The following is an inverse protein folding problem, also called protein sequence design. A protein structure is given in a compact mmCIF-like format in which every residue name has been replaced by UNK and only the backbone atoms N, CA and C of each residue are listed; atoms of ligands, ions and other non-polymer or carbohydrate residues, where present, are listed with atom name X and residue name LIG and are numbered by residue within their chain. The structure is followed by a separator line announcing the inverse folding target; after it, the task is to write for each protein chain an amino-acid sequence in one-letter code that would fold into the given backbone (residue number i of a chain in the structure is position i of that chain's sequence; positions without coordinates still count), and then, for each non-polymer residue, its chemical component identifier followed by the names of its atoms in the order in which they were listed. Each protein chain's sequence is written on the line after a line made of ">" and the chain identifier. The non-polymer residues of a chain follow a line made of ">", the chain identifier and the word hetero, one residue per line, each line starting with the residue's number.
data_IF_750731224471
#
_entry.id   IF_750731224471
#
_cell.length_a   1.000
_cell.length_b   1.000
_cell.length_c   1.000
_cell.angle_alpha   90.00
_cell.angle_beta   90.00
_cell.angle_gamma   90.00
#
_symmetry.space_group_name_H-M   'P 1'
#
loop_
_entity.id
_entity.type
_entity.pdbx_description
1 polymer ?
#
# COMPACT_ATOMS: atom_id res chain seq x y z
N UNK A 1 -6.38 -5.25 8.39
CA UNK A 1 -5.85 -5.41 7.72
C UNK A 1 -6.49 -5.28 6.46
N UNK A 2 -7.76 -4.90 6.00
CA UNK A 2 -8.53 -4.88 4.07
C UNK A 2 -8.25 -3.45 4.10
N UNK A 3 -8.14 -2.57 4.53
CA UNK A 3 -7.52 -1.15 4.71
C UNK A 3 -6.43 -1.07 3.77
N UNK A 4 -5.40 -1.76 3.95
CA UNK A 4 -4.26 -1.48 3.71
C UNK A 4 -3.89 -2.55 1.99
N UNK A 5 -4.69 -3.44 2.22
CA UNK A 5 -4.77 -4.41 1.32
C UNK A 5 -5.75 -3.53 0.03
N UNK A 6 -6.91 -2.68 0.36
CA UNK A 6 -7.46 -2.11 -0.33
C UNK A 6 -7.12 -0.66 -0.87
N UNK A 7 -5.82 -0.19 -0.21
CA UNK A 7 -5.17 0.82 -0.82
C UNK A 7 -3.65 0.08 -1.70
N UNK A 8 -3.57 -1.20 -2.19
CA UNK A 8 -3.10 -1.97 -2.47
C UNK A 8 -1.38 -2.44 -2.19
N UNK A 9 -1.29 -2.28 -1.07
CA UNK A 9 0.05 -1.78 -0.46
C UNK A 9 0.69 -3.76 -0.36
N UNK A 10 1.48 -4.20 -1.69
CA UNK A 10 1.62 -5.64 -1.86
C UNK A 10 3.16 -5.84 -1.57
N UNK A 11 3.44 -4.71 -1.12
CA UNK A 11 4.70 -5.42 -0.26
C UNK A 11 4.76 -6.40 1.36
N UNK A 12 3.81 -6.42 1.43
CA UNK A 12 2.84 -7.44 3.28
C UNK A 12 2.34 -8.46 1.37
N UNK A 13 2.18 -9.00 0.72
CA UNK A 13 1.09 -9.60 0.40
C UNK A 13 1.82 -11.04 0.07
N UNK A 14 3.02 -11.45 0.59
CA UNK A 14 3.57 -12.94 0.01
C UNK A 14 2.33 -13.25 0.63
N UNK A 15 2.78 -14.84 -0.21
CA UNK A 15 1.44 -15.71 0.32
C UNK A 15 2.04 -16.60 1.53
N UNK A 16 1.67 -17.03 3.08
CA UNK A 16 2.58 -17.45 3.95
C UNK A 16 1.81 -18.99 3.79
N UNK A 17 2.97 -19.99 3.99
CA UNK A 17 2.33 -21.30 4.07
C UNK A 17 1.30 -21.62 5.82
N UNK A 18 0.26 -22.17 5.21
CA UNK A 18 -0.40 -22.43 6.23
C UNK A 18 0.12 -23.61 7.47
N UNK A 19 1.17 -24.16 6.97
CA UNK A 19 1.40 -25.54 7.70
C UNK A 19 2.67 -25.82 8.36
N UNK A 20 3.61 -24.22 8.57
CA UNK A 20 4.81 -24.15 9.16
C UNK A 20 4.94 -22.48 9.15
N UNK A 21 5.77 -22.41 10.00
CA UNK A 21 6.40 -20.88 9.99
C UNK A 21 7.86 -20.35 9.45
N UNK A 22 7.00 -19.51 8.26
CA UNK A 22 8.00 -19.06 7.26
C UNK A 22 9.13 -18.66 7.44
N UNK A 23 10.15 -18.29 8.95
CA UNK A 23 10.97 -17.42 9.05
C UNK A 23 10.70 -15.82 8.66
N UNK A 24 11.81 -15.42 8.18
CA UNK A 24 11.65 -13.70 8.14
C UNK A 24 10.84 -13.76 7.75
N UNK A 25 9.48 -13.05 7.48
CA UNK A 25 8.48 -12.01 6.55
C UNK A 25 8.35 -10.60 6.82
N UNK A 26 7.39 -10.15 5.56
CA UNK A 26 7.00 -8.87 5.24
C UNK A 26 6.25 -8.72 6.70
N UNK A 27 5.02 -9.48 6.47
CA UNK A 27 3.92 -9.99 7.39
C UNK A 27 3.63 -9.75 8.68
N UNK A 28 3.79 -9.01 9.78
CA UNK A 28 3.75 -9.68 11.14
C UNK A 28 2.80 -9.10 11.97
N UNK A 29 1.50 -9.59 12.13
CA UNK A 29 0.58 -8.66 12.42
C UNK A 29 0.36 -7.48 13.45
N UNK A 30 1.77 -8.40 14.78
CA UNK A 30 2.16 -7.37 16.01
C UNK A 30 2.83 -6.36 15.45
N UNK A 31 2.71 -5.89 14.58
CA UNK A 31 4.08 -4.84 14.43
C UNK A 31 2.99 -4.03 13.07
N UNK A 32 1.63 -4.43 12.24
CA UNK A 32 0.99 -4.13 11.53
C UNK A 32 -0.26 -3.42 12.32
N UNK A 33 -1.25 -4.25 12.95
CA UNK A 33 -2.67 -4.55 13.71
C UNK A 33 -2.63 -4.48 15.11
N UNK A 34 -1.01 -4.11 16.16
CA UNK A 34 -1.43 -4.09 17.63
C UNK A 34 -2.64 -3.69 18.32
N UNK A 35 -2.66 -3.53 19.58
CA UNK A 35 -3.76 -3.27 20.32
C UNK A 35 -3.37 -1.54 19.76
N UNK A 36 -4.31 -0.77 19.70
CA UNK A 36 -4.16 0.38 19.25
C UNK A 36 -3.20 1.62 18.11
N UNK A 37 -3.40 0.19 17.06
CA UNK A 37 -3.04 0.67 15.71
C UNK A 37 -3.40 1.52 15.17
N UNK A 38 -2.80 2.69 14.62
CA UNK A 38 -3.06 3.81 13.86
C UNK A 38 -2.30 3.57 12.72
N UNK A 39 -3.16 3.92 11.63
CA UNK A 39 -2.66 4.35 9.99
C UNK A 39 -2.65 5.97 10.13
N UNK A 40 -1.42 6.49 9.61
CA UNK A 40 -1.83 7.99 9.79
C UNK A 40 -1.33 8.18 7.71
N UNK A 41 -2.43 9.44 7.62
CA UNK A 41 -1.98 9.41 5.85
C UNK A 41 -1.86 10.93 5.81
N UNK A 42 -0.72 11.46 5.39
CA UNK A 42 -0.13 12.47 5.59
C UNK A 42 -0.06 13.35 4.13
N UNK A 43 -0.53 14.77 3.92
CA UNK A 43 -0.35 15.49 2.54
C UNK A 43 0.29 16.21 2.70
N UNK A 44 1.29 16.54 2.21
CA UNK A 44 2.67 17.45 2.42
C UNK A 44 3.15 18.21 1.20
N UNK A 45 2.82 19.64 1.46
CA UNK A 45 3.51 20.55 0.60
C UNK A 45 4.44 21.36 0.83
N UNK A 46 5.06 20.67 -0.44
CA UNK A 46 6.32 21.64 -0.15
C UNK A 46 7.08 22.39 -1.42
N UNK A 47 7.99 23.78 -0.83
CA UNK A 47 7.89 25.35 -1.64
C UNK A 47 8.84 24.43 -2.79
N UNK A 48 9.59 23.72 -3.30
CA UNK A 48 9.80 23.12 -4.73
C UNK A 48 9.69 21.88 -4.61
N UNK A 49 9.84 21.08 -5.68
CA UNK A 49 10.06 19.95 -5.64
C UNK A 49 11.26 18.96 -4.64
N UNK A 50 11.00 17.59 -4.52
CA UNK A 50 11.87 17.16 -3.68
C UNK A 50 12.23 16.15 -4.19
N UNK A 51 13.61 15.52 -4.35
CA UNK A 51 14.55 14.64 -5.12
C UNK A 51 13.95 13.06 -4.34
N UNK A 52 14.65 12.19 -4.44
CA UNK A 52 14.91 10.64 -3.98
C UNK A 52 15.29 10.81 -2.89
N UNK A 53 16.45 11.43 -3.07
CA UNK A 53 17.75 11.89 -1.84
C UNK A 53 17.46 12.61 -1.18
N UNK A 54 16.22 13.21 -1.15
CA UNK A 54 15.63 13.97 0.17
C UNK A 54 16.24 16.02 -0.17
N UNK A 55 16.59 15.96 -1.35
CA UNK A 55 17.54 17.09 -1.60
C UNK A 55 16.19 17.93 -2.58
N UNK A 56 15.81 19.28 -2.48
CA UNK A 56 14.85 20.42 -3.11
C UNK A 56 15.69 20.50 -4.31
N UNK A 57 14.83 20.18 -5.14
CA UNK A 57 15.25 20.24 -6.69
C UNK A 57 14.43 21.51 -7.29
N UNK A 58 14.81 22.04 -8.20
CA UNK A 58 14.28 23.14 -9.25
C UNK A 58 12.91 22.85 -10.14
N UNK A 59 12.20 23.62 -9.31
CA UNK A 59 10.40 23.80 -10.06
C UNK A 59 9.28 24.51 -9.13
N UNK A 60 8.44 24.12 -9.63
CA UNK A 60 6.94 24.62 -8.66
C UNK A 60 7.03 24.01 -7.21
N UNK A 61 5.89 24.21 -6.61
CA UNK A 61 5.74 23.59 -5.23
C UNK A 61 5.12 22.02 -5.47
N UNK A 62 5.29 21.52 -4.90
CA UNK A 62 4.78 20.29 -5.08
C UNK A 62 4.25 19.21 -3.94
N UNK A 63 3.09 18.93 -4.24
CA UNK A 63 2.27 17.98 -3.07
C UNK A 63 2.93 16.49 -2.71
N UNK A 64 2.68 16.12 -1.64
CA UNK A 64 3.09 15.07 -1.72
C UNK A 64 2.23 13.76 -1.03
N UNK A 65 2.29 12.88 -0.44
CA UNK A 65 1.02 11.80 0.41
C UNK A 65 2.59 11.17 1.30
N UNK A 66 2.55 10.69 2.37
CA UNK A 66 2.91 9.99 3.19
C UNK A 66 2.14 9.02 3.83
N UNK A 67 2.19 7.76 3.81
CA UNK A 67 1.66 6.89 5.00
C UNK A 67 2.66 6.23 6.02
N UNK A 68 1.86 6.62 7.38
CA UNK A 68 2.57 5.81 8.60
C UNK A 68 2.01 4.81 9.12
N UNK A 69 2.18 3.52 9.42
CA UNK A 69 1.32 2.74 10.01
C UNK A 69 2.52 2.35 11.45
N UNK A 70 2.01 2.65 12.49
CA UNK A 70 2.18 2.73 13.71
C UNK A 70 3.78 2.95 14.00
N UNK A 71 3.96 4.74 13.39
CA UNK A 71 5.35 5.44 13.72
C UNK A 71 6.09 4.80 12.67
N UNK A 72 5.80 3.99 11.15
CA UNK A 72 6.97 3.83 10.65
C UNK A 72 6.43 3.86 9.07
N UNK A 73 7.60 4.90 8.53
CA UNK A 73 7.07 4.99 7.10
C UNK A 73 6.57 3.97 6.19
N UNK A 74 5.46 3.77 5.29
CA UNK A 74 4.93 2.97 4.62
C UNK A 74 5.71 3.39 3.15
N UNK A 75 7.16 2.99 2.65
CA UNK A 75 8.12 3.32 1.33
C UNK A 75 6.68 2.73 0.51
N UNK A 76 5.97 3.80 -0.33
CA UNK A 76 5.38 3.69 -1.42
C UNK A 76 5.56 3.23 -2.53
N UNK A 77 7.09 3.73 -2.58
CA UNK A 77 7.65 3.32 -4.18
C UNK A 77 7.52 1.35 -4.19
N UNK A 78 7.50 0.22 -3.19
CA UNK A 78 7.80 -0.69 -3.03
C UNK A 78 6.63 -1.93 -3.59
N UNK A 79 5.33 -1.06 -3.24
CA UNK A 79 3.91 -1.18 -3.57
C UNK A 79 3.99 -0.53 -5.03
N UNK A 80 3.88 0.65 -5.42
CA UNK A 80 3.82 1.77 -6.68
C UNK A 80 5.01 1.31 -7.26
N UNK A 81 5.48 1.32 -8.04
CA UNK A 81 6.88 1.53 -8.62
C UNK A 81 7.11 2.98 -9.48
N UNK A 82 5.44 3.99 -9.70
CA UNK A 82 5.91 4.92 -9.91
C UNK A 82 5.88 5.92 -9.03
N UNK A 83 5.73 5.50 -7.43
CA UNK A 83 6.25 6.55 -6.87
C UNK A 83 7.84 6.70 -6.43
N UNK A 84 8.52 5.36 -6.81
CA UNK A 84 9.99 5.85 -7.23
C UNK A 84 10.18 4.51 -5.75
N UNK A 85 10.78 3.25 -6.14
CA UNK A 85 11.39 2.55 -5.36
C UNK A 85 12.57 2.90 -4.46
N UNK A 86 13.41 4.17 -5.20
CA UNK A 86 14.57 4.22 -4.58
C UNK A 86 14.64 5.75 -3.48
N UNK A 87 13.34 6.29 -3.40
CA UNK A 87 12.90 7.22 -2.26
C UNK A 87 12.75 6.91 -1.21
N UNK A 88 14.22 7.81 -0.61
CA UNK A 88 14.68 7.88 1.01
C UNK A 88 13.78 8.15 2.04
N UNK A 89 12.50 9.08 1.42
CA UNK A 89 11.25 9.67 2.48
C UNK A 89 10.16 8.68 2.46
N UNK A 90 10.69 7.81 1.64
CA UNK A 90 8.82 6.53 1.09
C UNK A 90 7.32 7.49 0.80
N UNK A 91 7.81 8.84 0.30
CA UNK A 91 6.64 9.43 -0.10
C UNK A 91 6.17 8.75 -1.47
N UNK A 92 4.98 9.72 -2.24
CA UNK A 92 5.09 9.60 -3.70
C UNK A 92 4.23 11.10 -3.63
N UNK A 93 4.40 11.34 -4.96
CA UNK A 93 4.04 13.09 -5.67
C UNK A 93 1.80 12.37 -5.53
N UNK A 94 1.33 13.69 -4.99
CA UNK A 94 0.02 13.37 -4.75
C UNK A 94 -0.84 12.67 -6.06
N UNK A 95 -0.54 13.16 -7.19
CA UNK A 95 -1.23 13.17 -8.40
C UNK A 95 -0.77 11.76 -8.93
N UNK A 96 0.89 11.49 -8.94
CA UNK A 96 0.90 10.05 -9.24
C UNK A 96 0.21 8.90 -8.49
N UNK A 97 0.08 9.22 -6.82
CA UNK A 97 -0.72 8.33 -6.26
C UNK A 97 -2.05 8.25 -6.58
N UNK A 98 -2.74 9.64 -6.58
CA UNK A 98 -4.44 9.07 -7.35
C UNK A 98 -4.41 8.25 -8.68
N UNK A 99 -3.39 8.89 -9.64
CA UNK A 99 -3.86 7.81 -10.66
C UNK A 99 -3.13 6.63 -10.47
N UNK A 100 -2.59 5.88 -9.47
CA UNK A 100 -2.20 4.52 -9.16
C UNK A 100 -3.14 4.19 -8.51
N UNK A 101 -4.21 4.83 -8.00
CA UNK A 101 -5.40 4.43 -7.12
C UNK A 101 -6.82 4.98 -7.93
N UNK A 102 -6.91 5.18 -9.06
CA UNK A 102 -7.66 5.20 -9.87
C UNK A 102 -8.39 3.87 -10.09
N UNK A 103 -7.81 2.87 -10.85
CA UNK A 103 -8.77 1.68 -11.01
C UNK A 103 -9.16 0.87 -9.33
N UNK A 104 -8.79 1.28 -8.35
CA UNK A 104 -9.03 0.60 -7.13
C UNK A 104 -10.30 0.08 -6.96
N UNK A 105 -11.09 0.98 -7.18
CA UNK A 105 -12.51 0.27 -6.82
C UNK A 105 -13.01 -0.75 -7.76
N UNK A 106 -12.55 -0.46 -9.40
CA UNK A 106 -13.11 -1.71 -10.24
C UNK A 106 -12.17 -2.93 -9.91
N UNK A 107 -11.39 -2.90 -9.43
CA UNK A 107 -10.40 -4.11 -8.77
C UNK A 107 -11.57 -4.29 -8.26
N UNK A 108 -11.55 -3.83 -7.10
CA UNK A 108 -12.00 -4.23 -5.19
C UNK A 108 -13.23 -5.15 -5.60
N UNK A 109 -14.23 -5.37 -7.27
CA UNK A 109 -15.48 -5.68 -7.26
C UNK A 109 -16.11 -6.17 -5.72
N UNK A 110 -16.59 -4.80 -4.57
CA UNK A 110 -17.16 -4.97 -3.79
C UNK A 110 -18.22 -5.79 -3.80
N UNK A 111 -19.37 -5.15 -4.63
CA UNK A 111 -20.82 -5.76 -4.79
C UNK A 111 -20.52 -7.15 -5.03
N UNK A 112 -19.67 -7.64 -5.67
CA UNK A 112 -19.48 -9.03 -6.33
C UNK A 112 -18.55 -10.23 -5.51
N UNK A 113 -17.83 -9.46 -4.70
CA UNK A 113 -16.89 -9.79 -3.68
C UNK A 113 -18.00 -10.14 -2.13
N UNK A 114 -18.70 -9.79 -2.32
CA UNK A 114 -19.59 -9.74 -0.80
C UNK A 114 -21.04 -10.14 -1.14
N UNK A 115 -21.40 -10.23 -2.00
CA UNK A 115 -22.50 -10.61 -2.34
C UNK A 115 -22.65 -11.38 -3.79
N UNK A 116 -22.07 -11.70 -4.24
CA UNK A 116 -22.18 -12.08 -6.18
C UNK A 116 -22.04 -14.39 -5.44
N UNK A 117 -22.14 -14.98 -6.29
CA UNK A 117 -22.06 -16.22 -6.39
C UNK A 117 -20.76 -16.39 -7.09
N UNK A 118 -19.93 -17.14 -6.12
CA UNK A 118 -19.10 -18.27 -7.02
C UNK A 118 -17.88 -18.98 -6.34
N UNK A 119 -17.06 -20.00 -6.15
CA UNK A 119 -16.72 -21.29 -5.74
C UNK A 119 -15.83 -20.19 -4.99
N UNK A 120 -15.69 -21.30 -3.88
CA UNK A 120 -14.91 -21.30 -3.15
C UNK A 120 -13.61 -21.92 -3.56
N UNK A 121 -12.60 -20.19 -3.12
CA UNK A 121 -11.20 -20.18 -3.77
C UNK A 121 -9.89 -21.15 -3.20
N UNK A 122 -9.31 -21.83 -3.75
CA UNK A 122 -8.23 -22.52 -2.77
C UNK A 122 -7.33 -21.49 -1.47
N UNK A 123 -6.94 -21.74 -0.74
CA UNK A 123 -5.46 -21.22 0.04
C UNK A 123 -4.48 -20.44 -0.91
N UNK A 124 -4.72 -19.11 -0.81
CA UNK A 124 -3.20 -18.17 -1.37
C UNK A 124 -3.73 -17.93 -3.04
N UNK A 125 -4.96 -18.01 -3.79
CA UNK A 125 -5.46 -18.25 -4.53
C UNK A 125 -5.86 -16.46 -4.69
N UNK A 126 -6.58 -16.14 -3.70
CA UNK A 126 -6.76 -14.20 -3.62
C UNK A 126 -6.04 -13.83 -2.92
N UNK A 127 -5.24 -12.94 -3.43
CA UNK A 127 -4.03 -11.63 -3.39
C UNK A 127 -4.71 -10.24 -3.13
N UNK A 128 -5.46 -9.95 -3.74
CA UNK A 128 -5.73 -8.21 -3.83
C UNK A 128 -7.04 -7.98 -3.19
N UNK A 129 -8.10 -9.35 -2.55
CA UNK A 129 -9.43 -9.26 -1.93
C UNK A 129 -10.38 -9.48 -2.53
N UNK A 130 -10.69 -9.25 -3.83
CA UNK A 130 -11.45 -9.91 -5.04
C UNK A 130 -11.27 -11.50 -6.21
N UNK A 131 -11.90 -11.83 -5.85
CA UNK A 131 -12.67 -13.27 -6.01
C UNK A 131 -12.20 -13.10 -7.97
N UNK A 132 -11.55 -14.72 -8.00
CA UNK A 132 -9.88 -14.90 -9.36
C UNK A 132 -11.38 -15.26 -10.60
N UNK A 133 -13.05 -15.73 -9.96
CA UNK A 133 -13.89 -15.73 -11.24
C UNK A 133 -15.59 -15.69 -10.72
#
# INVERSE_FOLDING_TARGET
>A
MSILTAFGFKQFATVLPATHHPGPHNLTVSHMEPFGARLDIEVIKTPKPLAADRTYVDGKAATYIHFILNQRTIPLGLSFPECGADRLDGWCELETFLDVQRKSTEEAQYEYACFGDYPAEPYGSVTNGAPNS
#
